data_IF_630958751249
#
_entry.id   IF_630958751249
#
_cell.length_a   1.000
_cell.length_b   1.000
_cell.length_c   1.000
_cell.angle_alpha   90.00
_cell.angle_beta   90.00
_cell.angle_gamma   90.00
#
_symmetry.space_group_name_H-M   'P 1'
#
loop_
_entity.id
_entity.type
_entity.pdbx_description
1 polymer ?
#
# COMPACT_ATOMS: atom_id res chain seq x y z
N UNK A 1 24.76 -0.02 64.34
CA UNK A 1 25.34 0.48 62.68
C UNK A 1 26.00 1.75 63.57
N UNK A 2 27.16 1.67 63.48
CA UNK A 2 28.63 2.64 63.85
C UNK A 2 27.78 4.58 63.57
N UNK A 3 27.93 4.97 64.13
CA UNK A 3 27.36 6.66 63.25
C UNK A 3 28.72 6.52 62.67
N UNK A 4 28.76 7.35 61.07
CA UNK A 4 29.72 8.01 60.37
C UNK A 4 30.86 8.88 60.89
N UNK A 5 31.84 8.71 60.38
CA UNK A 5 32.45 10.23 60.81
C UNK A 5 31.88 11.42 60.33
N UNK A 6 32.23 12.09 60.46
CA UNK A 6 32.61 13.97 59.94
C UNK A 6 33.02 13.42 58.25
N UNK A 7 33.98 13.45 57.97
CA UNK A 7 34.37 13.36 56.84
C UNK A 7 33.77 12.14 55.99
N UNK A 8 32.74 10.89 56.15
CA UNK A 8 32.13 9.97 56.35
C UNK A 8 30.98 10.42 55.33
N UNK A 9 30.13 11.16 56.32
CA UNK A 9 29.56 12.13 56.20
C UNK A 9 29.47 12.75 54.85
N UNK A 10 30.53 13.94 54.88
CA UNK A 10 30.46 14.84 54.05
C UNK A 10 30.87 13.77 52.38
N UNK A 11 31.44 12.82 53.01
CA UNK A 11 31.83 12.22 51.11
C UNK A 11 30.53 11.61 50.76
N UNK A 12 29.47 11.40 51.40
CA UNK A 12 28.38 10.27 51.55
C UNK A 12 27.23 11.64 50.99
N UNK A 13 27.33 12.64 51.57
CA UNK A 13 26.44 14.12 51.09
C UNK A 13 26.88 14.24 49.43
N UNK A 14 28.11 14.35 49.01
CA UNK A 14 28.37 14.73 48.30
C UNK A 14 28.30 13.68 47.00
N UNK A 15 28.43 12.48 47.50
CA UNK A 15 28.62 11.67 46.86
C UNK A 15 26.53 11.31 46.24
N UNK A 16 25.63 11.12 47.14
CA UNK A 16 24.39 11.52 47.07
C UNK A 16 23.93 12.54 46.28
N UNK A 17 24.62 13.65 46.48
CA UNK A 17 24.00 14.79 45.46
C UNK A 17 24.18 14.83 44.14
N UNK A 18 25.98 14.05 43.77
CA UNK A 18 25.85 13.89 42.54
C UNK A 18 25.18 13.03 41.81
N UNK A 19 24.70 11.68 42.58
CA UNK A 19 23.58 10.76 42.11
C UNK A 19 22.39 11.55 41.97
N UNK A 20 21.70 12.20 42.54
CA UNK A 20 20.37 13.00 42.29
C UNK A 20 20.34 14.22 41.35
N UNK A 21 21.97 14.66 41.13
CA UNK A 21 21.97 15.82 40.56
C UNK A 21 22.08 15.01 39.01
N UNK A 22 22.49 13.87 39.00
CA UNK A 22 22.11 13.06 38.05
C UNK A 22 20.96 12.58 37.36
N UNK A 23 20.04 11.97 38.15
CA UNK A 23 18.84 11.23 37.93
C UNK A 23 17.60 12.84 37.62
N UNK A 24 18.18 13.88 38.46
CA UNK A 24 17.65 15.17 37.95
C UNK A 24 17.66 15.86 36.57
N UNK A 25 18.48 15.57 36.41
CA UNK A 25 19.55 15.49 34.33
C UNK A 25 18.07 14.38 33.79
N UNK A 26 18.24 13.36 33.97
CA UNK A 26 17.38 12.22 33.48
C UNK A 26 15.75 12.71 33.30
N UNK A 27 15.73 12.70 34.80
CA UNK A 27 14.35 12.84 34.42
C UNK A 27 13.37 14.24 33.96
N UNK A 28 14.27 15.19 33.58
CA UNK A 28 14.40 16.84 32.94
C UNK A 28 13.96 16.64 31.43
N UNK A 29 15.37 15.24 30.86
CA UNK A 29 14.94 14.36 29.29
C UNK A 29 13.76 13.79 29.41
N UNK A 30 13.71 13.27 30.55
CA UNK A 30 12.47 12.49 29.91
C UNK A 30 10.78 13.29 29.97
N UNK A 31 10.95 14.25 30.83
CA UNK A 31 9.56 15.76 31.06
C UNK A 31 9.55 16.14 29.37
N UNK A 32 10.62 16.00 28.89
CA UNK A 32 10.48 16.66 27.64
C UNK A 32 10.48 15.50 26.48
N UNK A 33 10.40 14.13 27.20
CA UNK A 33 10.38 13.00 25.71
C UNK A 33 8.97 13.25 24.89
N UNK A 34 9.02 13.32 23.34
CA UNK A 34 8.44 13.44 22.25
C UNK A 34 6.85 12.67 22.81
N UNK A 35 7.12 11.76 23.23
CA UNK A 35 6.12 10.46 23.20
C UNK A 35 5.33 11.26 24.48
N UNK A 36 5.76 11.85 25.43
CA UNK A 36 5.41 12.34 27.06
C UNK A 36 4.37 13.48 26.46
N UNK A 37 4.91 14.42 25.96
CA UNK A 37 4.72 15.34 25.71
C UNK A 37 3.07 15.51 24.54
N UNK A 38 2.92 14.54 23.75
CA UNK A 38 1.83 13.82 23.15
C UNK A 38 0.88 13.38 23.65
N UNK A 39 1.13 12.63 24.71
CA UNK A 39 0.54 12.07 25.45
C UNK A 39 -0.43 13.29 26.91
N UNK A 40 0.17 13.75 26.96
CA UNK A 40 -0.35 15.18 27.96
C UNK A 40 -0.94 15.44 26.91
N UNK A 41 -0.26 16.30 25.75
CA UNK A 41 -1.35 17.46 24.90
C UNK A 41 -2.88 17.01 24.55
N UNK A 42 -2.17 15.58 23.65
CA UNK A 42 -3.89 15.04 23.51
C UNK A 42 -4.23 13.65 24.35
N UNK A 43 -5.41 13.46 24.85
CA UNK A 43 -5.74 12.40 25.81
C UNK A 43 -5.57 11.71 24.63
N UNK A 44 -5.17 10.09 25.22
CA UNK A 44 -5.14 8.66 24.29
C UNK A 44 -6.14 8.12 24.16
N UNK A 45 -6.40 6.97 23.57
CA UNK A 45 -7.42 6.50 23.36
C UNK A 45 -7.06 5.39 23.13
N UNK A 46 -8.50 3.92 23.28
CA UNK A 46 -8.24 2.60 22.71
C UNK A 46 -6.64 1.87 23.18
N UNK A 47 -6.09 1.43 22.56
CA UNK A 47 -4.86 0.50 22.92
C UNK A 47 -3.74 1.30 23.70
N UNK A 48 -3.23 2.67 23.15
CA UNK A 48 -2.71 3.44 24.09
C UNK A 48 -3.27 3.82 25.27
N UNK A 49 -4.19 4.62 25.34
CA UNK A 49 -5.03 4.63 27.00
C UNK A 49 -4.79 3.57 27.69
N UNK A 50 -5.13 2.00 27.41
CA UNK A 50 -5.04 1.20 28.23
C UNK A 50 -3.74 0.75 28.88
N UNK A 51 -2.71 0.77 27.96
CA UNK A 51 -1.43 0.37 28.01
C UNK A 51 -0.60 1.70 29.26
N UNK A 52 -0.71 2.98 28.60
CA UNK A 52 -0.47 4.39 29.07
C UNK A 52 -1.31 4.17 30.76
N UNK A 53 -2.68 4.03 31.22
CA UNK A 53 -2.81 3.70 32.72
C UNK A 53 -2.05 3.68 33.59
N UNK A 54 -1.13 2.18 33.48
CA UNK A 54 -0.43 1.91 34.57
C UNK A 54 1.20 2.49 34.55
N UNK A 55 1.40 3.04 33.35
CA UNK A 55 2.67 3.56 33.22
C UNK A 55 2.26 5.66 33.66
N UNK A 56 1.18 5.64 33.64
CA UNK A 56 0.83 7.08 34.25
C UNK A 56 0.96 6.85 36.23
N UNK A 57 0.29 6.36 36.44
CA UNK A 57 0.46 5.84 38.04
C UNK A 57 2.23 5.46 38.13
N UNK A 58 3.02 5.06 37.30
CA UNK A 58 4.31 4.44 37.73
C UNK A 58 5.08 5.76 37.57
N UNK A 59 5.09 6.69 36.55
CA UNK A 59 5.54 8.17 36.75
C UNK A 59 5.03 8.73 37.50
N UNK A 60 3.74 9.07 38.01
CA UNK A 60 3.66 9.86 39.09
C UNK A 60 4.01 9.07 40.41
N UNK A 61 4.41 7.79 40.69
CA UNK A 61 4.85 7.38 42.19
C UNK A 61 6.39 7.81 42.04
N UNK A 62 7.03 7.88 40.60
CA UNK A 62 8.38 8.30 40.40
C UNK A 62 8.84 9.52 40.73
N UNK A 63 7.91 10.37 40.45
CA UNK A 63 8.03 11.65 40.67
C UNK A 63 7.82 11.80 42.31
N UNK A 64 6.90 11.12 43.05
CA UNK A 64 6.86 11.26 44.28
C UNK A 64 7.65 11.13 45.06
N UNK A 65 8.03 9.79 44.66
CA UNK A 65 9.97 8.72 45.10
C UNK A 65 10.95 9.95 44.69
N UNK A 66 11.13 10.52 43.68
CA UNK A 66 12.32 11.84 43.63
C UNK A 66 12.27 13.03 44.78
N UNK A 67 10.64 13.40 44.87
CA UNK A 67 10.53 14.38 45.59
C UNK A 67 11.02 13.97 47.22
N UNK A 68 10.59 12.76 47.55
CA UNK A 68 11.06 12.24 49.21
C UNK A 68 12.62 12.07 48.85
N UNK A 69 13.14 11.59 47.88
CA UNK A 69 14.88 11.44 48.10
C UNK A 69 15.25 13.11 47.87
N UNK A 70 14.78 13.97 47.32
CA UNK A 70 15.64 15.28 47.42
C UNK A 70 14.76 16.05 48.82
N UNK A 71 13.89 15.75 49.64
CA UNK A 71 13.48 16.10 50.55
C UNK A 71 14.53 15.19 52.21
N UNK A 72 14.80 14.39 52.07
CA UNK A 72 15.80 13.52 52.79
C UNK A 72 16.86 13.99 52.65
N UNK A 73 17.80 14.14 51.30
CA UNK A 73 19.12 14.78 51.14
C UNK A 73 19.13 16.56 51.74
N UNK A 74 17.88 17.01 51.47
CA UNK A 74 17.88 18.39 51.97
C UNK A 74 17.78 18.75 53.59
N UNK A 75 17.01 17.52 54.14
CA UNK A 75 16.97 17.44 55.70
C UNK A 75 18.15 17.26 56.10
N UNK A 76 19.11 16.39 55.16
CA UNK A 76 20.77 15.89 55.77
C UNK A 76 21.55 16.65 55.49
N UNK A 77 21.36 17.99 54.87
CA UNK A 77 21.75 18.98 54.30
C UNK A 77 22.09 20.15 55.48
N UNK A 78 20.65 20.49 55.86
CA UNK A 78 20.30 21.36 56.67
C UNK A 78 21.14 21.15 58.29
N UNK A 79 20.39 19.74 58.96
CA UNK A 79 21.25 18.91 59.76
C UNK A 79 22.76 19.04 59.63
N UNK A 80 23.90 19.07 58.60
CA UNK A 80 25.14 18.93 58.62
C UNK A 80 25.70 20.46 58.75
N UNK A 81 24.75 21.62 58.13
CA UNK A 81 24.75 22.44 57.72
C UNK A 81 24.92 23.83 59.17
N UNK A 82 23.94 23.29 60.33
CA UNK A 82 23.56 23.64 61.49
C UNK A 82 25.03 24.19 62.53
N UNK A 83 26.13 23.35 62.21
CA UNK A 83 27.10 23.40 63.07
C UNK A 83 28.34 22.94 62.73
N UNK A 84 29.26 23.67 63.13
CA UNK A 84 30.72 23.45 62.45
C UNK A 84 31.15 21.73 63.12
N UNK A 85 30.98 21.95 64.34
CA UNK A 85 31.09 20.44 64.94
C UNK A 85 29.94 19.85 65.03
N UNK A 86 30.49 18.37 64.43
CA UNK A 86 28.96 17.58 64.64
C UNK A 86 29.09 16.91 66.02
N UNK A 87 27.78 16.81 66.85
CA UNK A 87 27.92 15.98 68.29
C UNK A 87 27.54 14.33 67.63
N UNK A 88 27.60 13.33 69.09
CA UNK A 88 27.37 12.28 68.26
C UNK A 88 26.14 12.04 67.96
N UNK A 89 25.26 12.73 68.34
CA UNK A 89 23.37 12.83 68.05
C UNK A 89 23.25 13.16 66.64
N UNK A 90 24.16 14.27 66.63
CA UNK A 90 23.90 15.08 64.69
C UNK A 90 24.50 13.71 63.71
N UNK A 91 25.96 13.05 64.06
CA UNK A 91 25.90 12.05 63.97
C UNK A 91 25.40 10.64 63.62
N UNK A 92 24.66 10.67 64.57
CA UNK A 92 23.66 9.63 64.49
C UNK A 92 22.53 9.85 63.25
N UNK A 93 21.73 10.66 63.60
CA UNK A 93 20.63 11.24 62.75
C UNK A 93 21.37 11.41 61.71
N UNK A 94 22.40 11.97 60.95
CA UNK A 94 22.42 12.29 59.67
C UNK A 94 22.73 10.83 58.90
N UNK A 95 23.57 9.60 59.83
CA UNK A 95 23.90 8.73 59.43
C UNK A 95 22.45 7.75 59.02
N UNK A 96 21.43 8.05 59.99
CA UNK A 96 20.01 7.64 59.79
C UNK A 96 19.28 8.02 58.57
N UNK A 97 19.34 9.23 58.30
CA UNK A 97 19.23 9.72 57.12
C UNK A 97 19.85 9.54 56.03
N UNK A 98 21.11 9.27 55.72
CA UNK A 98 21.41 8.94 54.59
C UNK A 98 21.43 7.60 54.01
N UNK A 99 21.86 6.29 55.35
CA UNK A 99 22.27 5.01 55.11
C UNK A 99 20.55 3.96 55.75
N UNK A 100 19.73 4.64 56.20
CA UNK A 100 18.80 3.93 56.88
C UNK A 100 17.57 4.40 55.95
N UNK A 101 16.21 4.18 56.70
CA UNK A 101 14.79 4.66 56.13
C UNK A 101 14.09 5.31 57.03
N UNK A 102 14.69 6.75 56.50
CA UNK A 102 14.57 8.32 57.62
C UNK A 102 12.89 8.49 57.31
N UNK A 103 11.92 8.06 56.58
CA UNK A 103 10.68 8.62 55.96
C UNK A 103 9.83 7.72 55.76
N UNK A 104 8.53 8.18 56.36
CA UNK A 104 7.55 7.29 56.70
C UNK A 104 7.01 7.47 55.33
N UNK A 105 7.36 6.17 54.15
CA UNK A 105 6.68 5.79 52.95
C UNK A 105 4.79 5.85 53.01
N UNK A 106 4.38 4.89 53.74
CA UNK A 106 2.64 4.93 53.89
C UNK A 106 2.63 4.03 54.89
N UNK A 107 1.30 4.39 55.47
CA UNK A 107 0.60 3.79 56.71
C UNK A 107 -0.79 3.07 56.58
N UNK A 108 -0.62 1.94 56.80
CA UNK A 108 -2.07 0.95 56.46
C UNK A 108 -2.44 0.28 58.05
N UNK A 109 -3.85 0.81 57.96
CA UNK A 109 -4.59 0.19 58.74
C UNK A 109 -4.82 -1.47 59.24
N UNK A 110 -4.01 -2.54 60.06
CA UNK A 110 -3.66 -3.72 60.20
C UNK A 110 -5.03 -4.22 60.32
N UNK A 111 -5.90 -4.71 59.46
CA UNK A 111 -7.27 -5.47 59.66
C UNK A 111 -7.39 -6.37 61.41
N UNK A 112 -8.99 -6.09 62.17
CA UNK A 112 -8.54 -6.31 63.69
C UNK A 112 -8.35 -7.89 63.94
N UNK A 113 -8.85 -8.86 63.04
CA UNK A 113 -8.65 -10.21 63.07
C UNK A 113 -7.00 -10.69 63.01
N UNK A 114 -5.97 -9.22 62.79
CA UNK A 114 -4.66 -9.21 62.57
C UNK A 114 -3.85 -8.61 63.77
N UNK A 115 -4.78 -8.30 64.58
CA UNK A 115 -4.14 -7.04 65.92
C UNK A 115 -4.42 -8.01 66.81
N UNK A 116 -3.21 -8.11 67.74
CA UNK A 116 -3.13 -8.02 69.05
C UNK A 116 -3.51 -7.05 70.18
N UNK A 117 -4.03 -7.65 71.44
CA UNK A 117 -4.71 -6.28 72.21
C UNK A 117 -3.53 -5.73 72.51
N UNK A 118 -2.25 -5.64 72.21
CA UNK A 118 -1.44 -5.01 72.79
C UNK A 118 -0.42 -4.07 71.70
N UNK A 119 -1.04 -4.69 70.21
CA UNK A 119 0.00 -4.36 69.36
C UNK A 119 -0.44 -3.14 68.36
N UNK A 120 0.56 -2.99 67.56
CA UNK A 120 0.13 -1.57 66.61
C UNK A 120 -0.83 -2.28 65.80
N UNK A 121 -1.82 -0.93 65.41
CA UNK A 121 -3.09 -0.48 64.66
C UNK A 121 -3.05 -0.55 63.51
N UNK A 122 -1.89 -0.39 63.42
CA UNK A 122 -1.16 0.16 61.94
C UNK A 122 0.07 -0.75 61.47
N UNK A 123 0.37 -0.87 60.23
CA UNK A 123 2.15 -1.16 59.96
C UNK A 123 2.28 0.49 58.97
N UNK A 124 3.63 0.82 59.35
CA UNK A 124 3.92 1.86 58.96
C UNK A 124 5.56 1.33 58.18
N UNK A 125 5.23 1.76 56.60
CA UNK A 125 6.33 1.62 56.33
C UNK A 125 7.39 2.74 56.18
N UNK A 126 8.98 2.67 56.14
CA UNK A 126 9.73 3.66 55.94
C UNK A 126 10.58 3.29 54.92
N UNK A 127 11.12 4.01 53.55
CA UNK A 127 12.02 4.17 52.97
C UNK A 127 13.26 4.94 53.08
N UNK A 128 14.50 4.84 52.69
CA UNK A 128 15.30 5.56 52.15
C UNK A 128 15.78 6.18 50.85
N UNK A 129 16.78 7.09 50.85
CA UNK A 129 17.63 7.36 49.28
C UNK A 129 17.81 6.12 48.57
N UNK A 130 18.12 4.88 49.18
CA UNK A 130 18.51 3.89 48.52
C UNK A 130 17.57 2.98 48.08
N UNK A 131 16.55 2.72 48.72
CA UNK A 131 15.34 1.74 48.30
C UNK A 131 14.61 2.99 47.17
N UNK A 132 14.66 3.98 47.60
CA UNK A 132 13.68 5.03 46.46
C UNK A 132 14.54 5.26 45.08
N UNK A 133 15.94 5.20 45.13
CA UNK A 133 16.70 5.28 43.78
C UNK A 133 16.60 3.99 43.35
N UNK A 134 16.76 2.72 44.23
CA UNK A 134 16.32 1.70 43.27
C UNK A 134 14.95 1.25 42.87
N UNK A 135 14.12 1.68 43.27
CA UNK A 135 12.51 1.19 42.82
C UNK A 135 12.54 2.72 41.48
N UNK A 136 12.82 3.30 41.51
CA UNK A 136 12.82 4.56 40.46
C UNK A 136 13.79 3.96 39.30
N UNK A 137 15.05 3.31 39.54
CA UNK A 137 15.97 2.81 38.56
C UNK A 137 15.20 1.45 38.03
N UNK A 138 14.50 0.90 38.48
CA UNK A 138 13.35 -0.69 38.09
C UNK A 138 12.40 0.29 37.16
N UNK A 139 11.56 1.38 37.77
CA UNK A 139 10.61 1.72 36.82
C UNK A 139 11.05 2.53 35.58
N UNK A 140 12.18 3.05 35.70
CA UNK A 140 12.02 4.30 34.34
C UNK A 140 12.77 3.27 33.11
N UNK A 141 13.20 2.13 33.04
CA UNK A 141 13.07 1.75 31.64
C UNK A 141 12.07 1.13 31.43
N UNK A 142 10.77 0.88 31.60
CA UNK A 142 9.43 0.37 31.21
C UNK A 142 9.12 1.47 31.28
N UNK A 143 9.12 3.15 31.76
CA UNK A 143 8.11 3.98 30.99
C UNK A 143 9.19 4.90 29.85
N UNK A 144 10.43 5.00 30.05
CA UNK A 144 11.05 5.33 28.46
C UNK A 144 10.96 4.55 27.19
N UNK A 145 11.11 3.40 27.54
CA UNK A 145 10.13 2.14 26.40
C UNK A 145 8.64 2.24 25.80
N UNK A 146 7.86 2.75 27.07
CA UNK A 146 6.55 3.02 26.18
C UNK A 146 6.77 4.42 25.36
N UNK A 147 7.51 5.18 26.46
CA UNK A 147 7.61 6.35 25.48
C UNK A 147 8.37 6.25 23.91
N UNK A 148 9.16 5.83 23.93
CA UNK A 148 10.11 5.63 23.09
C UNK A 148 8.60 5.04 21.93
N UNK A 149 8.28 4.17 22.35
CA UNK A 149 6.91 3.29 21.30
C UNK A 149 5.93 4.35 21.00
N UNK A 150 5.71 5.14 21.34
CA UNK A 150 4.67 6.36 21.50
C UNK A 150 5.02 7.12 20.29
N UNK A 151 6.09 7.70 20.25
CA UNK A 151 6.95 8.61 19.59
C UNK A 151 7.18 8.08 18.29
N UNK A 152 8.08 6.83 18.30
CA UNK A 152 8.44 6.23 17.16
C UNK A 152 7.23 5.57 16.00
N UNK A 153 5.78 5.26 16.51
CA UNK A 153 4.71 5.36 16.25
C UNK A 153 4.47 6.67 15.48
N UNK A 154 4.38 7.89 16.29
CA UNK A 154 3.81 8.70 15.95
C UNK A 154 4.72 9.53 14.63
N UNK A 155 5.96 9.54 14.57
CA UNK A 155 6.65 10.09 14.33
C UNK A 155 7.13 9.16 12.34
N UNK A 156 6.78 7.88 12.88
CA UNK A 156 6.50 7.44 11.89
C UNK A 156 5.70 7.59 10.80
N UNK A 157 3.97 8.11 11.25
CA UNK A 157 2.95 8.46 10.55
C UNK A 157 3.21 9.88 9.83
N UNK A 158 4.29 10.51 10.39
CA UNK A 158 4.16 12.01 10.03
C UNK A 158 5.55 12.00 8.67
N UNK A 159 6.43 11.12 8.59
CA UNK A 159 7.41 10.93 7.95
C UNK A 159 6.77 10.00 6.78
N UNK A 160 6.33 9.17 6.95
CA UNK A 160 5.84 8.49 5.60
C UNK A 160 4.20 9.37 4.98
N UNK A 161 3.51 10.16 5.31
CA UNK A 161 2.29 10.40 5.11
C UNK A 161 2.95 11.72 4.16
N UNK A 162 4.48 12.44 4.70
CA UNK A 162 4.65 13.71 3.97
C UNK A 162 4.92 13.86 3.02
N UNK A 163 5.03 12.68 1.87
CA UNK A 163 5.05 12.62 0.39
C UNK A 163 3.67 12.88 -0.19
N UNK A 164 2.76 12.09 0.04
CA UNK A 164 1.39 11.79 -0.16
C UNK A 164 0.31 13.58 0.19
N UNK A 165 1.27 14.11 1.68
CA UNK A 165 0.28 15.49 1.77
C UNK A 165 1.07 16.90 0.83
N UNK A 166 2.41 16.62 0.46
CA UNK A 166 2.32 17.35 -0.52
C UNK A 166 2.00 17.85 -1.54
N UNK A 167 2.31 16.28 -2.51
CA UNK A 167 1.31 16.02 -3.48
C UNK A 167 -0.34 16.31 -3.46
N UNK A 168 -1.16 15.96 -2.70
CA UNK A 168 -2.46 16.24 -2.27
C UNK A 168 -2.27 18.06 -2.09
N UNK A 169 -1.40 18.88 -1.84
CA UNK A 169 -1.50 20.11 -1.47
C UNK A 169 -1.23 20.49 -2.78
N UNK A 170 -0.51 20.29 -3.36
CA UNK A 170 -0.10 20.49 -4.66
C UNK A 170 -1.43 20.40 -5.76
N UNK A 171 -2.50 19.51 -5.99
CA UNK A 171 -2.95 18.58 -6.70
C UNK A 171 -4.59 19.72 -5.76
N UNK A 172 -4.74 19.73 -5.02
CA UNK A 172 -5.83 20.08 -4.60
C UNK A 172 -6.86 19.09 -4.30
N UNK A 173 -8.35 19.17 -3.78
CA UNK A 173 -8.95 18.61 -3.39
C UNK A 173 -10.48 18.90 -4.89
N UNK A 174 -9.90 18.86 -5.88
CA UNK A 174 -10.85 18.98 -7.06
C UNK A 174 -10.97 17.55 -7.83
N UNK A 175 -10.95 16.79 -7.22
CA UNK A 175 -12.21 15.09 -7.29
C UNK A 175 -12.36 14.42 -6.07
N UNK A 176 -12.98 14.08 -6.35
CA UNK A 176 -14.16 13.31 -5.02
C UNK A 176 -12.61 11.89 -4.40
N UNK A 177 -11.84 11.78 -5.00
CA UNK A 177 -11.07 10.63 -4.89
C UNK A 177 -9.81 11.47 -4.05
N UNK A 178 -9.58 12.51 -4.46
CA UNK A 178 -8.25 13.33 -3.89
C UNK A 178 -8.63 13.48 -2.48
N UNK A 179 -10.45 14.53 -2.38
CA UNK A 179 -10.86 14.51 -1.22
C UNK A 179 -10.91 13.23 -0.29
N UNK A 180 -11.33 11.91 -0.86
CA UNK A 180 -11.42 10.51 -0.23
C UNK A 180 -9.61 10.31 0.58
N UNK A 181 -9.15 10.52 -0.24
CA UNK A 181 -7.38 10.78 0.35
C UNK A 181 -6.81 11.38 1.35
N UNK A 182 -7.26 12.62 0.89
CA UNK A 182 -7.35 13.62 1.94
C UNK A 182 -8.07 13.74 3.51
N UNK A 183 -9.26 12.25 3.03
CA UNK A 183 -10.02 12.47 4.77
C UNK A 183 -9.30 11.12 4.99
N UNK A 184 -8.74 10.12 4.33
CA UNK A 184 -7.77 9.23 5.30
C UNK A 184 -6.93 9.36 5.04
N UNK A 185 -5.93 10.46 4.69
CA UNK A 185 -4.44 11.25 5.53
C UNK A 185 -4.50 11.42 6.70
N UNK A 186 -6.10 12.46 7.04
CA UNK A 186 -6.65 12.91 7.96
C UNK A 186 -6.76 12.02 9.46
N UNK A 187 -7.70 11.13 8.77
CA UNK A 187 -7.92 9.75 10.13
C UNK A 187 -6.89 9.43 10.28
N UNK A 188 -5.96 9.20 9.63
CA UNK A 188 -4.29 8.02 9.98
C UNK A 188 -3.69 9.20 11.05
N UNK A 189 -3.96 10.95 10.61
CA UNK A 189 -3.36 11.35 11.39
C UNK A 189 -3.47 11.92 13.18
N UNK A 190 -4.87 11.58 12.81
CA UNK A 190 -5.80 11.91 14.06
C UNK A 190 -5.78 10.35 14.86
N UNK A 191 -5.72 9.49 14.34
CA UNK A 191 -5.55 8.31 14.99
C UNK A 191 -3.90 8.35 15.63
N UNK A 192 -3.08 8.71 14.60
CA UNK A 192 -1.19 8.64 14.85
C UNK A 192 -1.73 9.42 16.46
N UNK A 193 -2.40 10.35 16.74
CA UNK A 193 -2.30 11.67 17.53
C UNK A 193 -3.16 11.05 19.17
N UNK A 194 -4.26 10.07 18.86
CA UNK A 194 -4.72 9.55 19.69
C UNK A 194 -4.38 8.39 20.23
N UNK A 195 -4.23 7.65 19.62
CA UNK A 195 -3.59 6.16 19.96
C UNK A 195 -2.75 5.26 18.63
N UNK A 196 -1.26 5.90 18.85
CA UNK A 196 -0.41 5.68 18.49
C UNK A 196 0.19 4.21 18.12
N UNK A 197 -0.34 3.83 19.25
CA UNK A 197 0.11 2.27 19.54
C UNK A 197 -1.16 1.05 18.80
N UNK A 198 -2.44 1.32 18.15
CA UNK A 198 -3.06 0.87 17.89
C UNK A 198 -2.97 -0.40 16.92
N UNK A 199 -1.77 0.46 15.59
CA UNK A 199 -1.55 0.37 14.08
C UNK A 199 -0.09 0.14 14.41
N UNK A 200 -0.07 -1.25 13.92
CA UNK A 200 1.69 -1.66 13.38
C UNK A 200 2.97 -0.45 12.48
N UNK A 201 3.82 -0.79 12.38
CA UNK A 201 4.83 0.21 11.62
C UNK A 201 4.05 -0.47 10.26
N UNK A 202 4.05 -1.96 9.79
CA UNK A 202 3.75 -2.66 8.41
C UNK A 202 2.23 -2.25 8.42
N UNK A 203 1.34 -2.00 9.09
CA UNK A 203 -0.10 -1.38 8.18
C UNK A 203 0.08 -0.48 8.52
N UNK A 204 0.97 0.99 9.03
CA UNK A 204 1.09 2.37 8.70
C UNK A 204 1.88 2.13 7.05
N UNK A 205 2.87 1.41 6.73
CA UNK A 205 3.63 1.78 5.44
C UNK A 205 2.65 1.02 4.77
N UNK A 206 1.87 -0.18 4.91
CA UNK A 206 1.01 -0.56 3.74
C UNK A 206 0.16 0.34 3.29
N UNK A 207 -0.94 0.67 4.08
CA UNK A 207 -1.87 1.94 4.06
C UNK A 207 -1.42 3.61 3.41
N UNK A 208 -0.28 3.84 3.80
CA UNK A 208 0.76 4.45 3.19
C UNK A 208 0.69 4.45 1.95
N UNK A 209 1.33 3.78 1.56
CA UNK A 209 1.77 3.06 0.31
C UNK A 209 0.61 2.72 -0.67
N UNK A 210 -0.68 2.29 -0.01
CA UNK A 210 -2.35 2.53 -1.06
C UNK A 210 -2.57 3.81 -1.14
N UNK A 211 -2.42 4.65 -0.05
CA UNK A 211 -3.02 6.19 -0.48
C UNK A 211 -1.91 6.25 -1.92
N UNK A 212 -0.49 6.76 -1.80
CA UNK A 212 0.13 6.81 -2.53
C UNK A 212 0.12 6.47 -4.43
N UNK A 213 -0.63 4.71 -3.68
CA UNK A 213 -0.91 4.34 -5.59
C UNK A 213 -2.01 4.84 -6.28
N UNK A 214 -2.97 5.44 -5.33
CA UNK A 214 -4.55 5.66 -5.40
C UNK A 214 -3.99 7.41 -5.93
N UNK A 215 -3.35 8.23 -4.72
CA UNK A 215 -2.98 9.37 -5.66
C UNK A 215 -2.13 9.54 -6.80
N UNK A 216 -1.07 8.57 -6.65
CA UNK A 216 -0.38 8.54 -8.47
C UNK A 216 -0.92 8.21 -9.50
N UNK A 217 -2.20 7.25 -9.57
CA UNK A 217 -3.46 7.01 -10.54
C UNK A 217 -3.71 8.56 -10.48
N UNK A 218 -4.79 9.23 -10.19
CA UNK A 218 -5.43 9.98 -9.84
C UNK A 218 -4.53 11.17 -10.25
N UNK A 219 -3.38 11.73 -9.90
CA UNK A 219 -2.35 12.22 -10.43
C UNK A 219 -2.29 12.29 -11.71
N UNK A 220 -1.55 11.31 -12.62
CA UNK A 220 -1.52 10.85 -13.85
C UNK A 220 -3.51 11.41 -14.76
N UNK A 221 -4.11 10.44 -14.49
CA UNK A 221 -5.31 11.08 -15.13
C UNK A 221 -5.35 12.10 -15.01
N UNK A 222 -5.42 13.36 -14.34
CA UNK A 222 -5.68 14.88 -14.09
C UNK A 222 -4.45 15.26 -15.04
N UNK A 223 -3.40 14.97 -15.03
CA UNK A 223 -2.08 15.38 -16.06
C UNK A 223 -2.72 15.03 -17.64
N UNK A 224 -3.09 13.67 -17.88
CA UNK A 224 -3.95 13.38 -19.09
C UNK A 224 -5.10 14.38 -19.17
N UNK A 225 -5.95 14.59 -18.61
CA UNK A 225 -7.17 15.41 -18.78
C UNK A 225 -6.71 16.72 -19.04
N UNK A 226 -5.50 17.26 -17.96
CA UNK A 226 -4.86 18.58 -18.72
C UNK A 226 -4.52 18.85 -19.97
N UNK A 227 -3.47 17.79 -20.36
CA UNK A 227 -3.64 17.54 -21.68
C UNK A 227 -4.64 17.61 -23.07
N UNK A 228 -5.43 16.83 -22.84
CA UNK A 228 -6.40 17.64 -23.62
C UNK A 228 -7.19 18.30 -23.43
N UNK A 229 -7.36 19.52 -22.30
CA UNK A 229 -8.20 20.62 -22.42
C UNK A 229 -7.15 21.21 -22.84
N UNK A 230 -5.81 21.63 -22.62
CA UNK A 230 -4.60 22.51 -22.99
C UNK A 230 -4.84 22.85 -24.86
N UNK A 231 -4.95 21.69 -25.20
CA UNK A 231 -5.64 21.66 -26.96
C UNK A 231 -6.23 20.52 -27.46
N UNK A 232 -7.40 21.08 -26.67
CA UNK A 232 -8.92 20.73 -27.30
C UNK A 232 -9.13 20.07 -28.69
N UNK A 233 -8.81 21.39 -29.91
CA UNK A 233 -9.04 20.91 -30.71
C UNK A 233 -8.03 20.10 -31.77
N UNK A 234 -7.41 19.68 -31.10
CA UNK A 234 -6.23 18.93 -32.06
C UNK A 234 -6.64 17.57 -31.29
N UNK A 235 -7.13 17.13 -29.93
CA UNK A 235 -7.33 16.54 -29.18
C UNK A 235 -8.58 15.54 -29.78
N UNK A 236 -9.99 16.46 -30.56
CA UNK A 236 -11.24 16.13 -31.00
C UNK A 236 -10.62 15.79 -32.66
N UNK A 237 -9.79 16.39 -33.27
CA UNK A 237 -9.31 16.35 -34.45
C UNK A 237 -8.44 14.48 -34.45
N UNK A 238 -7.86 14.52 -33.48
CA UNK A 238 -6.64 13.22 -33.67
C UNK A 238 -7.91 11.86 -32.93
N UNK A 239 -9.17 12.58 -32.37
CA UNK A 239 -10.42 11.30 -32.14
C UNK A 239 -10.98 11.04 -33.81
N UNK A 240 -11.30 11.86 -34.00
CA UNK A 240 -11.96 11.67 -35.25
C UNK A 240 -11.13 10.97 -36.00
N UNK A 241 -10.06 11.52 -36.39
CA UNK A 241 -8.65 10.54 -37.45
C UNK A 241 -9.05 8.51 -36.88
N UNK A 242 -9.07 8.78 -35.52
CA UNK A 242 -9.18 7.30 -35.05
C UNK A 242 -10.39 6.81 -35.23
N UNK A 243 -11.34 7.30 -35.17
CA UNK A 243 -12.65 6.93 -35.72
C UNK A 243 -12.92 6.66 -37.23
N UNK A 244 -12.42 7.25 -37.84
CA UNK A 244 -12.25 7.23 -39.61
C UNK A 244 -11.47 6.14 -39.95
N UNK A 245 -10.39 5.91 -38.83
CA UNK A 245 -9.43 4.20 -39.11
C UNK A 245 -10.39 3.17 -38.92
N UNK A 246 -10.94 3.21 -37.46
CA UNK A 246 -12.42 2.68 -37.28
C UNK A 246 -13.19 2.10 -38.28
N UNK A 247 -13.54 2.97 -38.91
CA UNK A 247 -14.95 2.91 -39.91
C UNK A 247 -14.41 1.90 -41.47
N UNK A 248 -13.08 2.31 -41.55
CA UNK A 248 -12.39 1.93 -42.81
C UNK A 248 -12.00 0.36 -42.36
N UNK A 249 -11.44 -0.29 -41.13
CA UNK A 249 -11.49 -1.66 -40.56
C UNK A 249 -12.90 -2.16 -40.67
N UNK A 250 -13.64 -1.89 -40.08
CA UNK A 250 -15.33 -2.27 -40.38
C UNK A 250 -15.51 -2.53 -41.58
N UNK A 251 -15.37 -1.47 -42.57
CA UNK A 251 -15.86 -1.59 -44.09
C UNK A 251 -15.16 -2.63 -45.06
N UNK A 252 -13.63 -2.90 -44.28
CA UNK A 252 -12.91 -3.86 -45.37
C UNK A 252 -13.76 -5.26 -44.43
N UNK A 253 -13.64 -5.54 -42.64
CA UNK A 253 -14.02 -6.93 -42.19
C UNK A 253 -15.52 -7.19 -42.50
N UNK A 254 -16.71 -6.18 -43.23
CA UNK A 254 -17.78 -6.29 -43.62
C UNK A 254 -17.69 -6.83 -45.02
N UNK A 255 -16.79 -6.44 -45.79
CA UNK A 255 -16.50 -6.85 -46.97
C UNK A 255 -15.92 -8.25 -47.44
N UNK A 256 -15.05 -8.50 -46.03
CA UNK A 256 -14.15 -9.49 -46.57
C UNK A 256 -15.50 -11.03 -45.31
N UNK A 257 -16.18 -10.59 -44.64
CA UNK A 257 -17.57 -11.49 -44.48
C UNK A 257 -18.31 -11.85 -45.14
N UNK A 258 -18.69 -10.75 -46.16
CA UNK A 258 -19.68 -11.09 -47.06
C UNK A 258 -19.14 -12.42 -48.34
N UNK A 259 -17.97 -11.85 -48.58
CA UNK A 259 -16.76 -12.62 -49.57
C UNK A 259 -16.89 -14.40 -49.13
N UNK A 260 -16.27 -14.31 -47.82
CA UNK A 260 -16.42 -15.67 -47.14
C UNK A 260 -17.41 -16.13 -47.53
N UNK A 261 -19.09 -15.49 -46.69
CA UNK A 261 -20.17 -16.19 -47.02
C UNK A 261 -20.39 -16.52 -48.17
N UNK A 262 -20.34 -15.75 -48.70
CA UNK A 262 -20.63 -16.43 -50.55
C UNK A 262 -19.45 -17.36 -50.91
N UNK A 263 -18.45 -17.55 -50.72
CA UNK A 263 -17.52 -18.43 -51.24
C UNK A 263 -16.97 -19.13 -50.34
N UNK A 264 -17.72 -19.86 -49.30
CA UNK A 264 -17.12 -21.02 -48.36
C UNK A 264 -18.12 -21.59 -48.14
N UNK A 265 -18.05 -22.31 -47.40
CA UNK A 265 -18.83 -23.17 -46.65
C UNK A 265 -18.41 -23.18 -45.44
N UNK A 266 -19.16 -22.12 -44.29
CA UNK A 266 -18.81 -21.88 -42.96
C UNK A 266 -20.37 -22.21 -42.08
N UNK A 267 -20.03 -21.60 -40.67
CA UNK A 267 -20.81 -21.17 -39.82
C UNK A 267 -21.02 -19.80 -40.23
N UNK A 268 -22.22 -18.94 -39.98
CA UNK A 268 -22.22 -17.74 -39.69
C UNK A 268 -21.48 -17.43 -38.73
N UNK A 269 -20.66 -16.28 -39.63
CA UNK A 269 -19.02 -15.61 -39.19
C UNK A 269 -20.26 -14.52 -37.93
N UNK A 270 -19.54 -14.33 -36.68
CA UNK A 270 -19.86 -13.41 -36.20
C UNK A 270 -20.11 -11.70 -36.07
N UNK A 271 -21.11 -11.09 -36.04
CA UNK A 271 -21.87 -9.71 -36.94
C UNK A 271 -21.63 -9.12 -35.56
N UNK A 272 -20.55 -7.83 -35.31
CA UNK A 272 -20.79 -6.97 -34.47
C UNK A 272 -21.92 -5.81 -35.27
N UNK A 273 -22.23 -5.54 -34.50
CA UNK A 273 -23.31 -3.85 -34.91
C UNK A 273 -22.12 -2.67 -34.89
N UNK A 274 -22.19 -1.84 -36.23
CA UNK A 274 -21.12 -0.94 -36.47
C UNK A 274 -21.77 0.00 -35.67
N UNK A 275 -20.81 1.06 -34.37
CA UNK A 275 -21.17 1.43 -33.25
C UNK A 275 -19.96 2.81 -33.65
N UNK A 276 -19.72 3.03 -35.02
CA UNK A 276 -18.68 4.34 -35.47
C UNK A 276 -19.79 5.57 -35.78
N UNK A 277 -21.45 4.97 -35.97
CA UNK A 277 -22.33 6.34 -36.23
C UNK A 277 -22.57 7.06 -35.16
N UNK A 278 -22.74 6.08 -34.15
CA UNK A 278 -23.21 6.56 -32.58
C UNK A 278 -22.08 7.16 -31.74
N UNK A 279 -20.79 6.59 -31.91
CA UNK A 279 -19.25 7.49 -31.04
C UNK A 279 -19.18 8.39 -32.14
N UNK A 280 -19.85 8.69 -33.00
CA UNK A 280 -19.72 9.85 -33.97
C UNK A 280 -20.36 10.83 -33.72
N UNK A 281 -21.17 10.86 -33.55
CA UNK A 281 -22.82 11.48 -32.94
C UNK A 281 -22.29 12.50 -31.68
N UNK A 282 -21.39 11.44 -30.86
CA UNK A 282 -20.66 11.78 -29.14
C UNK A 282 -19.58 12.72 -29.01
N UNK A 283 -18.68 12.56 -30.11
CA UNK A 283 -17.73 13.16 -30.96
C UNK A 283 -17.95 14.32 -31.00
N UNK A 284 -18.76 14.87 -32.09
CA UNK A 284 -19.47 15.92 -32.53
C UNK A 284 -20.01 16.97 -31.14
N UNK A 285 -21.10 16.04 -30.39
CA UNK A 285 -21.53 16.47 -28.95
C UNK A 285 -20.55 17.45 -27.85
N UNK A 286 -19.58 16.59 -28.25
CA UNK A 286 -18.03 16.78 -27.34
C UNK A 286 -17.51 18.12 -28.33
N UNK A 287 -16.98 18.15 -29.26
CA UNK A 287 -16.61 19.01 -29.85
C UNK A 287 -17.04 20.49 -29.99
N UNK A 288 -18.50 20.40 -30.25
CA UNK A 288 -19.34 22.00 -29.91
C UNK A 288 -19.52 22.13 -28.40
N UNK A 289 -19.51 21.46 -26.99
CA UNK A 289 -19.70 21.39 -26.25
C UNK A 289 -19.10 22.47 -25.49
N UNK A 290 -19.03 23.05 -24.35
CA UNK A 290 -18.17 23.81 -23.18
C UNK A 290 -16.94 22.88 -22.87
N UNK A 291 -15.61 23.57 -23.28
CA UNK A 291 -14.38 22.71 -23.08
C UNK A 291 -14.29 22.68 -21.02
N UNK A 292 -14.39 22.26 -20.26
CA UNK A 292 -14.39 21.33 -19.23
C UNK A 292 -14.01 20.01 -18.57
N UNK A 293 -14.08 20.19 -17.43
CA UNK A 293 -12.88 18.77 -17.15
C UNK A 293 -13.97 17.67 -17.07
N UNK A 294 -15.09 17.95 -17.49
CA UNK A 294 -16.01 16.73 -17.79
C UNK A 294 -16.76 16.30 -19.22
N UNK A 295 -16.33 17.62 -19.88
CA UNK A 295 -15.92 17.00 -21.49
C UNK A 295 -14.30 16.50 -21.15
N UNK A 296 -13.73 16.97 -21.28
CA UNK A 296 -12.36 16.05 -20.72
C UNK A 296 -12.42 14.40 -20.71
N UNK A 297 -13.26 14.19 -19.57
CA UNK A 297 -13.23 13.16 -19.00
C UNK A 297 -14.63 12.12 -20.33
N UNK A 298 -15.34 12.64 -20.60
CA UNK A 298 -16.53 12.25 -21.96
C UNK A 298 -15.52 12.14 -22.74
N UNK A 299 -14.17 12.60 -23.24
CA UNK A 299 -13.59 12.20 -24.78
C UNK A 299 -12.46 11.26 -24.40
N UNK A 300 -11.98 11.19 -22.98
CA UNK A 300 -11.46 9.98 -22.57
C UNK A 300 -11.84 8.72 -22.27
N UNK A 301 -12.88 8.32 -21.88
CA UNK A 301 -14.16 7.30 -21.94
C UNK A 301 -14.38 7.31 -23.55
N UNK A 302 -14.46 8.13 -24.19
CA UNK A 302 -15.14 7.90 -25.70
C UNK A 302 -13.81 7.57 -26.36
N UNK A 303 -12.38 7.43 -26.30
CA UNK A 303 -11.38 7.62 -26.92
C UNK A 303 -11.23 5.90 -26.46
N UNK A 304 -11.44 5.83 -24.85
CA UNK A 304 -11.47 4.24 -24.65
C UNK A 304 -12.18 3.30 -25.46
N UNK A 305 -13.05 4.00 -25.62
CA UNK A 305 -14.48 2.81 -26.11
C UNK A 305 -14.30 2.81 -27.91
N UNK A 306 -13.74 3.65 -28.78
CA UNK A 306 -12.90 3.73 -30.01
C UNK A 306 -12.06 2.82 -30.19
N UNK A 307 -10.96 2.66 -29.20
CA UNK A 307 -10.18 1.38 -28.98
C UNK A 307 -10.50 0.08 -29.20
N UNK A 308 -12.04 -0.16 -28.16
CA UNK A 308 -12.31 -1.25 -27.94
C UNK A 308 -12.82 -1.66 -29.28
N UNK A 309 -13.20 -0.61 -30.05
CA UNK A 309 -14.20 -1.18 -31.56
C UNK A 309 -13.22 -1.54 -32.36
N UNK A 310 -11.87 -1.05 -32.41
CA UNK A 310 -11.00 -0.94 -33.08
C UNK A 310 -10.55 -2.49 -33.35
N UNK A 311 -10.16 -2.75 -32.30
CA UNK A 311 -10.05 -4.56 -31.59
C UNK A 311 -10.73 -5.74 -31.70
N UNK A 312 -11.61 -5.22 -31.86
CA UNK A 312 -12.90 -6.28 -32.24
C UNK A 312 -12.96 -6.12 -33.91
N UNK A 313 -13.17 -4.80 -34.39
CA UNK A 313 -12.64 -4.27 -36.06
C UNK A 313 -11.74 -5.48 -36.50
N UNK A 314 -11.13 -5.24 -35.92
CA UNK A 314 -9.07 -6.08 -36.38
C UNK A 314 -9.73 -7.52 -36.72
N UNK A 315 -9.93 -8.11 -35.14
CA UNK A 315 -10.21 -9.33 -35.08
C UNK A 315 -11.50 -10.05 -36.00
N UNK A 316 -12.27 -9.30 -36.32
CA UNK A 316 -13.44 -9.37 -37.47
C UNK A 316 -12.81 -9.90 -39.02
N UNK A 317 -12.20 -8.72 -39.25
CA UNK A 317 -11.00 -8.97 -40.34
C UNK A 317 -10.46 -9.86 -40.49
N UNK A 318 -9.16 -10.35 -39.33
CA UNK A 318 -8.32 -11.16 -38.92
C UNK A 318 -8.90 -12.47 -39.70
N UNK A 319 -10.21 -12.85 -38.91
CA UNK A 319 -10.83 -13.84 -39.03
C UNK A 319 -11.25 -14.21 -40.56
N UNK A 320 -12.35 -13.16 -40.90
CA UNK A 320 -12.53 -13.83 -42.74
C UNK A 320 -11.75 -13.54 -43.31
N UNK A 321 -10.23 -12.44 -43.13
CA UNK A 321 -9.88 -12.55 -44.16
C UNK A 321 -8.78 -13.87 -43.90
N UNK A 322 -8.16 -14.84 -42.80
CA UNK A 322 -7.90 -15.68 -43.08
C UNK A 322 -8.58 -17.35 -43.72
N UNK A 323 -9.99 -17.08 -43.73
CA UNK A 323 -10.50 -17.86 -45.00
C UNK A 323 -10.56 -17.96 -45.97
N UNK A 324 -10.53 -16.58 -46.65
CA UNK A 324 -10.14 -16.56 -48.23
C UNK A 324 -9.04 -16.60 -48.28
N UNK A 325 -7.67 -16.23 -47.50
CA UNK A 325 -6.25 -16.27 -47.95
C UNK A 325 -5.99 -18.45 -47.62
N UNK A 326 -6.67 -19.12 -46.38
CA UNK A 326 -6.83 -20.38 -46.87
C UNK A 326 -7.33 -20.87 -48.21
N UNK A 327 -8.94 -20.45 -48.30
CA UNK A 327 -8.72 -21.00 -49.96
C UNK A 327 -8.05 -20.55 -50.90
N UNK A 328 -7.05 -19.69 -51.11
CA UNK A 328 -6.20 -19.07 -51.85
C UNK A 328 -5.05 -19.78 -52.10
N UNK A 329 -4.43 -20.00 -50.64
CA UNK A 329 -3.20 -20.97 -50.24
C UNK A 329 -3.58 -22.68 -50.56
N UNK A 330 -5.07 -23.06 -50.56
CA UNK A 330 -5.40 -24.50 -50.99
C UNK A 330 -5.46 -24.44 -52.67
N UNK A 331 -5.28 -23.57 -53.30
CA UNK A 331 -5.59 -23.34 -55.08
C UNK A 331 -4.38 -23.37 -55.18
N UNK A 332 -3.25 -22.37 -54.95
CA UNK A 332 -1.80 -22.58 -54.83
C UNK A 332 -1.02 -24.17 -54.61
N UNK A 333 -1.56 -24.51 -53.26
CA UNK A 333 -0.90 -26.35 -53.45
C UNK A 333 -1.40 -27.06 -54.23
N UNK A 334 -2.48 -27.11 -54.72
CA UNK A 334 -3.25 -27.66 -55.91
C UNK A 334 -2.25 -27.53 -57.10
N UNK A 335 -2.27 -26.58 -57.56
CA UNK A 335 -1.39 -26.08 -58.73
C UNK A 335 -0.13 -26.44 -58.96
N UNK A 336 0.49 -26.31 -57.38
CA UNK A 336 1.84 -27.42 -57.10
C UNK A 336 1.76 -28.34 -57.65
N UNK A 337 1.04 -28.86 -57.25
CA UNK A 337 0.99 -30.51 -57.04
C UNK A 337 0.50 -31.18 -58.55
N UNK A 338 0.26 -30.46 -59.10
CA UNK A 338 -0.32 -30.58 -60.50
C UNK A 338 1.33 -30.51 -60.90
N UNK A 339 1.47 -29.16 -61.42
CA UNK A 339 2.88 -29.13 -62.20
C UNK A 339 4.02 -30.47 -61.36
N UNK A 340 3.77 -30.77 -60.22
CA UNK A 340 5.01 -31.77 -59.69
C UNK A 340 4.80 -33.00 -60.14
N UNK A 341 3.22 -33.24 -60.38
CA UNK A 341 2.26 -34.38 -61.36
C UNK A 341 3.06 -34.61 -62.89
N UNK A 342 2.59 -34.05 -63.10
CA UNK A 342 3.43 -33.42 -64.46
C UNK A 342 4.93 -33.89 -64.77
N UNK A 343 5.61 -33.06 -63.76
CA UNK A 343 7.06 -33.22 -64.14
C UNK A 343 7.64 -34.55 -63.40
N UNK A 344 6.58 -35.43 -63.51
CA UNK A 344 7.03 -36.90 -62.56
C UNK A 344 5.98 -37.66 -63.60
N UNK A 345 5.98 -37.11 -64.65
CA UNK A 345 5.31 -38.41 -65.55
C UNK A 345 4.17 -39.09 -65.36
N UNK A 346 3.79 -38.88 -64.49
CA UNK A 346 2.39 -39.77 -63.58
C UNK A 346 0.92 -38.58 -63.64
N UNK A 347 0.86 -38.00 -64.11
CA UNK A 347 -0.03 -37.25 -64.50
C UNK A 347 -1.65 -38.11 -65.52
N UNK A 348 -1.39 -38.44 -66.36
CA UNK A 348 -2.31 -38.99 -66.65
C UNK A 348 -2.43 -40.19 -66.20
N UNK A 349 -1.69 -41.15 -65.26
CA UNK A 349 -2.28 -42.20 -64.65
C UNK A 349 -4.01 -41.99 -64.29
N UNK A 350 -4.52 -43.27 -63.99
CA UNK A 350 -6.15 -43.24 -63.62
C UNK A 350 -6.33 -42.71 -62.13
N UNK A 351 -5.85 -43.27 -61.27
CA UNK A 351 -5.66 -42.66 -59.73
C UNK A 351 -5.45 -41.75 -59.79
N UNK A 352 -4.28 -40.82 -60.37
CA UNK A 352 -3.31 -39.50 -59.78
C UNK A 352 -4.91 -38.46 -60.49
N UNK A 353 -5.41 -38.93 -62.23
CA UNK A 353 -6.49 -38.29 -62.72
C UNK A 353 -7.84 -38.21 -61.89
N UNK A 354 -8.11 -39.27 -61.21
CA UNK A 354 -9.36 -39.33 -59.91
C UNK A 354 -9.14 -38.13 -58.99
N UNK A 355 -8.13 -38.43 -58.37
CA UNK A 355 -7.64 -37.61 -57.30
C UNK A 355 -8.15 -36.04 -57.39
N UNK A 356 -6.82 -35.33 -58.76
CA UNK A 356 -7.15 -34.12 -58.81
C UNK A 356 -8.52 -33.57 -59.74
N UNK A 357 -9.31 -34.67 -60.03
CA UNK A 357 -10.72 -34.13 -60.54
C UNK A 357 -11.41 -33.79 -59.67
N UNK A 358 -11.16 -34.65 -58.03
CA UNK A 358 -11.75 -34.68 -57.36
C UNK A 358 -11.49 -33.37 -55.93
N UNK A 359 -10.26 -32.89 -56.31
CA UNK A 359 -9.66 -32.08 -55.32
C UNK A 359 -9.90 -30.83 -56.36
N UNK A 360 -10.26 -30.45 -57.49
CA UNK A 360 -10.46 -29.73 -58.32
C UNK A 360 -11.90 -29.40 -58.39
N UNK A 361 -12.62 -30.47 -58.51
CA UNK A 361 -14.21 -30.09 -58.00
C UNK A 361 -14.62 -29.76 -56.55
N UNK A 362 -14.28 -29.99 -55.72
CA UNK A 362 -14.03 -29.53 -54.54
C UNK A 362 -14.06 -28.17 -54.33
N UNK A 363 -12.57 -27.74 -55.19
CA UNK A 363 -12.16 -26.17 -55.03
C UNK A 363 -12.83 -25.01 -55.92
N UNK A 364 -13.54 -25.75 -57.05
CA UNK A 364 -14.26 -25.25 -57.97
C UNK A 364 -15.80 -24.78 -57.36
N UNK A 365 -16.54 -25.36 -56.29
CA UNK A 365 -17.60 -24.88 -55.44
C UNK A 365 -17.70 -24.04 -55.03
N UNK A 366 -19.11 -23.45 -55.09
CA UNK A 366 -19.21 -21.88 -54.44
C UNK A 366 -20.81 -22.32 -53.73
N UNK A 367 -21.07 -22.50 -52.67
CA UNK A 367 -19.51 -22.52 -51.03
C UNK A 367 -18.53 -23.44 -51.42
N UNK A 368 -17.37 -23.30 -51.09
CA UNK A 368 -16.22 -24.03 -51.21
C UNK A 368 -16.21 -24.64 -49.58
N UNK A 369 -16.06 -26.15 -49.40
CA UNK A 369 -15.54 -26.67 -47.73
C UNK A 369 -14.39 -26.65 -47.62
N UNK A 370 -13.70 -25.94 -47.27
CA UNK A 370 -12.11 -26.19 -46.85
C UNK A 370 -11.57 -27.29 -46.30
N UNK A 371 -12.48 -27.87 -45.77
CA UNK A 371 -12.07 -28.69 -44.92
C UNK A 371 -11.88 -30.29 -45.95
N UNK A 372 -13.04 -30.39 -46.62
CA UNK A 372 -13.20 -31.30 -47.54
C UNK A 372 -11.64 -31.13 -48.55
N UNK A 373 -11.93 -30.14 -48.89
CA UNK A 373 -11.05 -29.85 -49.98
C UNK A 373 -9.52 -30.21 -49.12
N UNK A 374 -9.28 -29.51 -48.27
CA UNK A 374 -7.27 -29.68 -47.86
C UNK A 374 -7.26 -31.35 -47.56
N UNK A 375 -8.14 -32.48 -47.20
CA UNK A 375 -8.33 -33.57 -47.29
C UNK A 375 -7.91 -34.21 -49.04
N UNK A 376 -9.39 -33.58 -49.62
CA UNK A 376 -8.85 -34.19 -51.41
C UNK A 376 -7.42 -33.68 -52.07
N UNK A 377 -6.81 -32.56 -51.58
CA UNK A 377 -5.47 -31.95 -51.66
C UNK A 377 -4.45 -32.91 -50.94
N UNK A 378 -4.72 -33.61 -50.16
CA UNK A 378 -3.48 -34.52 -49.00
C UNK A 378 -3.51 -35.85 -49.89
N UNK A 379 -5.21 -36.23 -50.43
CA UNK A 379 -5.04 -37.52 -50.70
C UNK A 379 -4.35 -37.62 -52.19
N UNK A 380 -4.48 -36.09 -52.77
CA UNK A 380 -3.93 -35.97 -54.25
C UNK A 380 -2.52 -36.56 -54.55
N UNK A 381 -1.38 -35.65 -53.29
CA UNK A 381 -0.75 -35.55 -52.46
C UNK A 381 0.10 -36.84 -53.03
N UNK A 382 -0.71 -37.95 -51.71
CA UNK A 382 -0.86 -39.01 -51.28
C UNK A 382 -0.25 -39.65 -52.70
N UNK A 383 -1.53 -39.72 -53.60
CA UNK A 383 -1.69 -40.83 -54.53
C UNK A 383 -0.81 -40.39 -55.58
N UNK A 384 -0.07 -38.97 -55.77
CA UNK A 384 0.90 -38.62 -56.74
C UNK A 384 2.20 -39.46 -56.34
N UNK A 385 2.80 -39.67 -54.67
CA UNK A 385 3.84 -40.18 -53.93
C UNK A 385 3.80 -41.65 -54.54
N UNK A 386 2.84 -42.04 -53.81
CA UNK A 386 2.75 -43.38 -53.84
C UNK A 386 2.82 -44.00 -55.68
N UNK A 387 2.16 -43.24 -56.79
CA UNK A 387 2.50 -43.81 -58.40
C UNK A 387 3.72 -43.08 -58.34
N UNK A 388 4.53 -42.36 -58.04
CA UNK A 388 5.75 -42.38 -58.86
C UNK A 388 6.67 -43.09 -57.69
N UNK A 389 6.51 -43.33 -56.70
CA UNK A 389 7.66 -44.20 -56.13
C UNK A 389 7.18 -45.84 -56.95
N UNK A 390 6.09 -46.53 -57.25
CA UNK A 390 6.42 -47.58 -57.85
C UNK A 390 6.87 -47.93 -58.98
N UNK A 391 7.31 -46.34 -59.60
CA UNK A 391 7.83 -46.65 -61.36
C UNK A 391 9.64 -45.94 -60.86
N UNK A 392 9.99 -45.61 -59.85
CA UNK A 392 11.03 -44.92 -59.84
C UNK A 392 11.69 -46.81 -59.59
#
# INVERSE_FOLDING_TARGET
>A
MHALTALEIDNELASRGREIDAVTATLLELDRHPGLVLLRGIPPTGVTARQWAPIEQLLDLMWEDFGRVQAILDQARVVRAQRTKLTEADRTELTRLLRERPHEAARTAIPMAQRSLTGPGEQVLFVGIADTLERMRTAFPQIARFLDAVDAANSRVLEVLKPVQSELSKLGGVTPELRAIADAVADMLGRSATDPLATTAAEIDTRTAELARRLERESRDLVELRVLTADWPAAITQTRDRLAAVGAVVDRAALAREQVQEKIHTAPLPAHRDETGPLRGELDTLADGVVDARAAFALRELRRRIAAAQTRAEQALELAQGLLDRRAELRGRLAAYQVKAARLGVSEESDVLSANRIATGLLGRVPCDLAAVTRAITDYQQVVADVSGRRG
#
